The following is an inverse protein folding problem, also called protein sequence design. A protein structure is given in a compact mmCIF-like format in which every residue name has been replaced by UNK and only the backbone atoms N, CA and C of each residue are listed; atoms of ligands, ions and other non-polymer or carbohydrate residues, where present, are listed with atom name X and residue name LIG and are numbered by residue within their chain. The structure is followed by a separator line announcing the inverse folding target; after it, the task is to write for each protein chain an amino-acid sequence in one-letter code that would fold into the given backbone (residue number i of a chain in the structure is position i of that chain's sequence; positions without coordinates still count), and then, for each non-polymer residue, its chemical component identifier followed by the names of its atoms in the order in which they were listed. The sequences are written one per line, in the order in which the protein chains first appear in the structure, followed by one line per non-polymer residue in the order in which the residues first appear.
data_IF_591183253175
#
_entry.id   IF_591183253175
#
_cell.length_a   1.000
_cell.length_b   1.000
_cell.length_c   1.000
_cell.angle_alpha   90.00
_cell.angle_beta   90.00
_cell.angle_gamma   90.00
#
_symmetry.space_group_name_H-M   'P 1'
#
loop_
_entity.id
_entity.type
_entity.pdbx_description
1 polymer ?
#
# COMPACT_ATOMS: atom_id res chain seq x y z
N UNK A 1 -45.36 -3.46 38.61
CA UNK A 1 -44.09 -4.23 38.81
C UNK A 1 -43.52 -4.58 38.12
N UNK A 2 -42.47 -3.62 37.53
CA UNK A 2 -41.56 -3.51 35.84
C UNK A 2 -40.55 -5.02 36.55
N UNK A 3 -40.83 -6.00 36.22
CA UNK A 3 -39.91 -7.19 36.01
C UNK A 3 -38.50 -6.97 35.42
N UNK A 4 -37.42 -6.31 36.20
CA UNK A 4 -36.26 -5.99 35.55
C UNK A 4 -36.15 -7.35 35.05
N UNK A 5 -35.72 -7.48 33.62
CA UNK A 5 -35.45 -8.80 32.97
C UNK A 5 -34.07 -8.53 32.96
N UNK A 6 -33.20 -9.08 34.18
CA UNK A 6 -31.49 -9.62 33.90
C UNK A 6 -31.00 -10.78 33.11
N UNK A 7 -31.01 -9.47 31.79
CA UNK A 7 -30.19 -9.88 30.60
C UNK A 7 -28.96 -10.64 30.78
N UNK A 8 -28.76 -12.06 30.41
CA UNK A 8 -27.34 -12.86 30.03
C UNK A 8 -26.72 -12.35 28.53
N UNK A 9 -26.11 -11.55 28.66
CA UNK A 9 -25.73 -11.38 27.03
C UNK A 9 -24.28 -11.95 26.79
N UNK A 10 -24.23 -12.23 25.24
CA UNK A 10 -22.47 -12.94 24.79
C UNK A 10 -22.32 -11.82 23.46
N UNK A 11 -21.23 -11.40 23.81
CA UNK A 11 -20.44 -10.76 22.85
C UNK A 11 -18.84 -10.64 22.79
N UNK A 12 -18.30 -9.53 21.90
CA UNK A 12 -16.75 -9.81 21.98
C UNK A 12 -16.40 -10.43 21.20
N UNK A 13 -17.16 -11.20 20.00
CA UNK A 13 -16.71 -12.51 19.64
C UNK A 13 -15.63 -12.29 18.43
N UNK A 14 -14.72 -12.96 18.95
CA UNK A 14 -13.16 -13.37 18.56
C UNK A 14 -13.18 -14.78 17.56
N UNK A 15 -12.34 -14.44 16.32
CA UNK A 15 -11.87 -15.95 15.50
C UNK A 15 -10.08 -15.61 15.33
N UNK A 16 -9.31 -16.71 16.16
CA UNK A 16 -8.48 -16.54 16.14
C UNK A 16 -7.57 -15.10 16.68
N UNK A 17 -8.24 -15.09 17.55
CA UNK A 17 -7.93 -14.05 18.62
C UNK A 17 -8.38 -12.93 17.98
N UNK A 18 -8.57 -12.13 16.82
CA UNK A 18 -8.98 -11.46 15.93
C UNK A 18 -10.79 -11.30 16.23
N UNK A 19 -11.27 -9.78 15.54
CA UNK A 19 -12.29 -9.54 15.42
C UNK A 19 -12.43 -9.39 13.87
N UNK A 20 -13.55 -10.09 13.23
CA UNK A 20 -13.73 -10.35 12.45
C UNK A 20 -12.04 -10.27 11.40
N UNK A 21 -11.31 -11.25 11.03
CA UNK A 21 -10.20 -11.43 10.51
C UNK A 21 -10.82 -11.57 8.72
N UNK A 22 -9.78 -10.61 8.08
CA UNK A 22 -10.00 -11.24 6.68
C UNK A 22 -8.44 -12.14 6.08
N UNK A 23 -8.54 -12.82 5.46
CA UNK A 23 -7.32 -13.02 4.26
C UNK A 23 -6.63 -13.90 5.69
N UNK A 24 -7.11 -14.96 6.53
CA UNK A 24 -6.36 -15.66 7.40
C UNK A 24 -6.40 -17.20 6.66
N UNK A 25 -5.31 -17.56 6.98
CA UNK A 25 -4.43 -19.29 6.50
C UNK A 25 -4.94 -19.72 7.95
N UNK A 26 -5.79 -20.64 8.44
CA UNK A 26 -6.03 -21.70 9.12
C UNK A 26 -6.64 -23.24 8.66
N UNK A 27 -6.14 -23.85 9.33
CA UNK A 27 -6.58 -25.41 9.29
C UNK A 27 -8.05 -25.55 10.06
N UNK A 28 -8.39 -25.49 11.20
CA UNK A 28 -9.06 -25.22 12.07
C UNK A 28 -9.15 -23.63 13.11
N UNK A 29 -10.42 -23.34 13.28
CA UNK A 29 -10.81 -22.06 13.56
C UNK A 29 -10.40 -22.04 14.95
N UNK A 30 -10.25 -21.22 15.56
CA UNK A 30 -10.64 -20.88 17.31
C UNK A 30 -11.63 -19.96 17.46
N UNK A 31 -12.64 -19.76 18.52
CA UNK A 31 -13.59 -18.94 18.40
C UNK A 31 -13.45 -18.58 19.90
N UNK A 32 -13.39 -17.36 20.25
CA UNK A 32 -13.31 -16.78 21.88
C UNK A 32 -14.69 -15.91 21.92
N UNK A 33 -15.23 -15.75 23.34
CA UNK A 33 -16.61 -14.91 23.64
C UNK A 33 -16.51 -14.44 24.77
N UNK A 34 -17.39 -13.24 25.49
CA UNK A 34 -17.33 -12.88 26.84
C UNK A 34 -18.85 -13.02 27.55
N UNK A 35 -19.46 -13.35 28.33
CA UNK A 35 -20.48 -13.28 29.16
C UNK A 35 -20.19 -11.63 29.37
N UNK A 36 -21.81 -11.40 29.50
CA UNK A 36 -22.14 -10.30 30.58
C UNK A 36 -23.45 -10.46 31.52
N UNK A 37 -23.11 -10.49 32.44
CA UNK A 37 -24.64 -10.38 33.27
C UNK A 37 -24.78 -9.46 33.96
N UNK A 38 -26.19 -8.77 34.33
CA UNK A 38 -26.51 -8.10 35.20
C UNK A 38 -26.14 -8.94 36.77
N UNK A 39 -26.46 -9.97 36.91
CA UNK A 39 -26.63 -10.53 38.23
C UNK A 39 -25.54 -11.40 38.74
N UNK A 40 -24.92 -11.39 39.76
CA UNK A 40 -24.04 -12.10 40.10
C UNK A 40 -23.78 -13.77 40.12
N UNK A 41 -22.49 -14.50 40.70
CA UNK A 41 -22.07 -15.68 40.34
C UNK A 41 -23.28 -16.57 39.11
N UNK A 42 -23.16 -15.80 37.77
CA UNK A 42 -23.17 -16.62 36.83
C UNK A 42 -22.13 -16.81 35.66
N UNK A 43 -22.24 -18.25 35.84
CA UNK A 43 -20.86 -18.84 34.82
C UNK A 43 -21.76 -19.92 33.73
N UNK A 44 -20.96 -19.38 32.69
CA UNK A 44 -21.26 -20.49 31.57
C UNK A 44 -21.04 -22.08 31.74
N UNK A 45 -22.01 -22.93 31.70
CA UNK A 45 -22.33 -24.30 31.66
C UNK A 45 -21.97 -25.35 30.48
N UNK A 46 -22.45 -24.54 29.54
CA UNK A 46 -22.30 -25.19 28.29
C UNK A 46 -22.57 -23.84 27.21
N UNK A 47 -22.32 -24.55 25.87
CA UNK A 47 -22.34 -23.36 24.30
C UNK A 47 -22.64 -24.29 23.56
N UNK A 48 -23.02 -23.95 22.16
CA UNK A 48 -23.22 -24.29 21.11
C UNK A 48 -23.03 -23.51 20.10
N UNK A 49 -21.78 -24.03 18.71
CA UNK A 49 -21.07 -22.90 18.03
C UNK A 49 -21.98 -23.09 16.73
N UNK A 50 -21.85 -22.27 15.93
CA UNK A 50 -22.46 -22.38 14.61
C UNK A 50 -22.28 -21.39 13.63
N UNK A 51 -21.64 -22.16 12.36
CA UNK A 51 -20.73 -21.48 11.39
C UNK A 51 -21.62 -21.57 10.11
N UNK A 52 -21.69 -20.67 9.31
CA UNK A 52 -22.16 -20.75 8.07
C UNK A 52 -21.93 -20.13 7.19
N UNK A 53 -21.91 -20.24 5.83
CA UNK A 53 -21.70 -19.33 4.66
C UNK A 53 -22.34 -17.99 4.35
N UNK A 54 -23.63 -18.21 4.64
CA UNK A 54 -24.15 -16.99 5.30
C UNK A 54 -24.74 -16.32 5.90
N UNK A 55 -24.87 -15.25 5.80
CA UNK A 55 -24.99 -13.99 6.98
C UNK A 55 -26.39 -14.43 8.22
N UNK A 56 -26.86 -14.83 7.32
CA UNK A 56 -28.49 -14.89 8.00
C UNK A 56 -28.85 -16.59 8.69
N UNK A 57 -27.66 -17.90 8.48
CA UNK A 57 -27.58 -18.70 8.84
C UNK A 57 -28.40 -19.94 8.12
N UNK A 58 -29.15 -19.12 6.61
CA UNK A 58 -29.49 -19.90 5.70
C UNK A 58 -28.61 -21.18 5.30
N UNK A 59 -27.39 -21.19 5.74
CA UNK A 59 -26.30 -22.42 4.88
C UNK A 59 -25.57 -22.43 5.97
N UNK A 60 -26.06 -23.34 6.78
CA UNK A 60 -25.08 -23.65 8.37
C UNK A 60 -24.10 -25.22 7.37
N UNK A 61 -23.12 -24.76 7.31
CA UNK A 61 -21.61 -25.79 7.13
C UNK A 61 -21.12 -26.53 8.09
N UNK A 62 -21.15 -25.85 9.64
CA UNK A 62 -21.03 -26.42 10.70
C UNK A 62 -21.60 -26.02 12.09
N UNK A 63 -21.82 -27.00 12.98
CA UNK A 63 -22.67 -26.83 14.41
C UNK A 63 -21.67 -27.73 15.43
N UNK A 64 -21.32 -27.41 16.32
CA UNK A 64 -20.56 -28.02 17.54
C UNK A 64 -21.53 -28.94 18.39
N UNK A 65 -23.01 -28.87 18.22
CA UNK A 65 -23.99 -29.64 18.97
C UNK A 65 -23.82 -28.86 20.68
N UNK A 66 -24.47 -29.27 21.65
CA UNK A 66 -24.41 -28.71 22.78
C UNK A 66 -22.84 -29.16 23.65
N UNK A 67 -22.35 -28.24 24.12
CA UNK A 67 -20.70 -28.98 24.49
C UNK A 67 -20.86 -28.34 26.28
N UNK A 68 -20.99 -29.01 26.59
CA UNK A 68 -20.67 -29.13 28.62
C UNK A 68 -19.53 -28.61 28.45
N UNK A 69 -19.63 -27.44 28.49
CA UNK A 69 -18.14 -26.35 29.35
C UNK A 69 -18.15 -24.72 29.50
N UNK A 70 -17.65 -24.83 30.20
CA UNK A 70 -17.45 -23.15 30.82
C UNK A 70 -15.77 -22.12 30.34
N UNK A 71 -15.35 -22.86 29.04
CA UNK A 71 -14.94 -22.49 27.89
C UNK A 71 -15.22 -21.88 27.13
N UNK A 72 -14.61 -20.37 27.04
CA UNK A 72 -15.52 -19.84 26.31
C UNK A 72 -13.90 -18.68 25.63
N UNK A 73 -12.76 -19.12 25.91
CA UNK A 73 -11.80 -18.85 25.14
C UNK A 73 -11.30 -19.86 24.35
N UNK A 74 -10.44 -19.69 23.18
CA UNK A 74 -9.66 -20.45 22.29
C UNK A 74 -10.66 -21.50 22.38
N UNK A 75 -11.94 -22.19 21.97
CA UNK A 75 -12.45 -23.04 21.59
C UNK A 75 -12.56 -23.22 20.07
N UNK A 76 -11.81 -24.81 20.07
CA UNK A 76 -11.52 -25.07 18.32
C UNK A 76 -12.53 -25.94 17.87
N UNK A 77 -13.11 -25.59 16.63
CA UNK A 77 -13.84 -26.32 15.79
C UNK A 77 -13.16 -27.47 14.99
N UNK A 78 -13.44 -28.82 15.87
CA UNK A 78 -12.67 -29.36 15.62
C UNK A 78 -13.87 -30.01 14.48
N UNK A 79 -13.04 -30.92 13.64
CA UNK A 79 -13.75 -31.58 12.46
C UNK A 79 -14.11 -30.19 11.24
N UNK A 80 -14.56 -29.31 11.66
CA UNK A 80 -14.40 -28.11 10.90
C UNK A 80 -12.91 -27.49 10.09
N UNK A 81 -13.34 -27.67 8.61
CA UNK A 81 -12.01 -27.92 7.88
C UNK A 81 -12.77 -26.64 6.23
N UNK A 82 -12.29 -24.92 6.98
CA UNK A 82 -12.44 -24.14 6.12
C UNK A 82 -12.36 -24.07 4.87
N UNK A 83 -12.67 -23.64 3.66
CA UNK A 83 -12.39 -23.57 1.96
C UNK A 83 -11.32 -22.60 2.53
N UNK A 84 -10.57 -22.14 1.36
CA UNK A 84 -9.94 -21.06 0.81
C UNK A 84 -10.60 -20.16 -0.38
N UNK A 85 -10.97 -18.67 0.31
CA UNK A 85 -11.33 -17.56 -0.31
C UNK A 85 -12.98 -17.43 -0.02
N UNK A 86 -12.96 -18.18 1.31
CA UNK A 86 -14.38 -18.71 1.34
C UNK A 86 -14.70 -17.45 2.67
N UNK A 87 -15.71 -16.18 3.06
CA UNK A 87 -15.89 -15.88 4.18
C UNK A 87 -17.33 -16.78 4.67
N UNK A 88 -16.97 -16.53 6.21
CA UNK A 88 -17.69 -17.87 7.01
C UNK A 88 -18.47 -16.54 8.24
N UNK A 89 -19.58 -17.07 8.45
CA UNK A 89 -20.61 -16.39 9.76
C UNK A 89 -20.40 -17.25 10.74
N UNK A 90 -20.38 -16.74 11.52
CA UNK A 90 -20.25 -17.54 13.18
C UNK A 90 -21.49 -16.99 14.26
N UNK A 91 -22.09 -17.46 15.31
CA UNK A 91 -22.60 -17.17 16.79
C UNK A 91 -22.35 -17.93 17.68
N UNK A 92 -22.52 -17.87 18.73
CA UNK A 92 -22.16 -18.59 19.81
C UNK A 92 -23.64 -18.52 20.91
N UNK A 93 -24.39 -19.91 21.22
CA UNK A 93 -25.38 -19.67 22.24
C UNK A 93 -24.81 -20.24 23.28
N UNK A 94 -25.62 -19.98 24.41
CA UNK A 94 -24.09 -20.46 25.79
C UNK A 94 -25.61 -20.62 26.50
N UNK A 95 -25.23 -21.43 27.59
CA UNK A 95 -26.47 -21.86 28.86
C UNK A 95 -25.56 -21.11 30.21
N UNK A 96 -26.27 -20.49 31.06
CA UNK A 96 -25.24 -20.40 32.35
C UNK A 96 -25.96 -21.58 33.46
N UNK A 97 -25.73 -21.32 34.58
CA UNK A 97 -25.81 -21.93 35.46
C UNK A 97 -27.24 -22.06 36.47
N UNK A 98 -27.97 -21.06 36.01
CA UNK A 98 -29.08 -20.99 36.18
C UNK A 98 -30.44 -21.29 35.26
N UNK A 99 -29.33 -21.76 34.32
CA UNK A 99 -30.95 -22.10 33.06
C UNK A 99 -30.89 -21.46 32.05
N UNK A 100 -30.49 -19.83 32.08
CA UNK A 100 -30.56 -18.84 31.09
C UNK A 100 -29.93 -19.05 29.97
N UNK A 101 -30.24 -19.13 28.50
CA UNK A 101 -29.57 -19.02 27.55
C UNK A 101 -29.66 -17.53 26.95
N UNK A 102 -28.93 -17.76 26.37
CA UNK A 102 -28.04 -16.26 25.78
C UNK A 102 -27.72 -16.53 24.08
N UNK A 103 -27.84 -16.13 23.41
CA UNK A 103 -27.01 -15.90 21.56
C UNK A 103 -26.51 -14.91 21.53
N UNK A 104 -25.45 -14.91 20.70
CA UNK A 104 -25.02 -13.55 20.44
C UNK A 104 -25.53 -12.75 19.43
N UNK A 105 -25.91 -11.18 19.76
CA UNK A 105 -26.59 -10.85 18.36
C UNK A 105 -25.48 -10.41 17.40
N UNK A 106 -24.58 -10.10 17.86
CA UNK A 106 -23.66 -9.86 17.17
C UNK A 106 -23.17 -11.48 15.93
N UNK A 107 -22.74 -10.45 15.33
CA UNK A 107 -22.52 -11.58 13.88
C UNK A 107 -21.49 -11.71 12.95
N UNK A 108 -20.51 -12.78 14.08
CA UNK A 108 -18.82 -12.37 13.65
C UNK A 108 -18.93 -13.00 12.49
N UNK A 109 -17.79 -12.85 11.83
CA UNK A 109 -17.33 -13.23 10.55
C UNK A 109 -16.02 -13.56 10.31
N UNK A 110 -14.89 -14.39 9.70
CA UNK A 110 -13.56 -15.05 9.02
C UNK A 110 -13.60 -15.08 7.81
N UNK A 111 -12.85 -14.64 7.45
CA UNK A 111 -12.22 -14.66 5.89
C UNK A 111 -11.11 -15.65 5.97
N UNK A 112 -11.51 -16.44 4.64
CA UNK A 112 -9.90 -17.10 4.54
C UNK A 112 -9.40 -17.25 3.75
N UNK A 113 -7.70 -17.06 3.42
CA UNK A 113 -6.99 -16.31 2.82
C UNK A 113 -6.56 -17.95 1.64
N UNK A 114 -5.84 -17.69 0.61
CA UNK A 114 -5.88 -18.91 -0.29
C UNK A 114 -4.88 -20.20 -0.11
N UNK A 115 -4.66 -20.06 1.60
CA UNK A 115 -3.88 -21.28 1.60
C UNK A 115 -2.71 -21.89 1.39
N UNK A 116 -2.63 -21.66 0.21
CA UNK A 116 -1.98 -22.25 -0.66
C UNK A 116 -1.42 -22.10 -2.46
N UNK A 117 -0.51 -22.39 -2.82
CA UNK A 117 -0.35 -21.99 -4.22
C UNK A 117 -1.45 -22.08 -4.96
N UNK A 118 -1.99 -23.84 -4.76
CA UNK A 118 -3.06 -23.75 -5.61
C UNK A 118 -4.12 -23.31 -5.63
N UNK A 119 -4.23 -22.55 -4.81
CA UNK A 119 -5.90 -21.52 -4.63
C UNK A 119 -5.76 -20.32 -5.01
N UNK A 120 -4.35 -20.02 -5.80
CA UNK A 120 -4.09 -19.00 -6.53
C UNK A 120 -4.87 -18.88 -7.88
N UNK A 121 -5.26 -20.35 -8.31
CA UNK A 121 -5.99 -21.13 -9.33
C UNK A 121 -5.61 -20.01 -10.84
N UNK A 122 -3.93 -20.42 -11.13
CA UNK A 122 -3.28 -19.61 -12.07
C UNK A 122 -3.24 -18.09 -12.30
N UNK A 123 -3.54 -17.53 -10.88
CA UNK A 123 -3.64 -16.42 -10.79
C UNK A 123 -2.44 -15.43 -11.26
N UNK A 124 -2.16 -14.40 -12.13
CA UNK A 124 -0.35 -14.17 -12.18
C UNK A 124 -0.78 -12.86 -11.10
N UNK A 125 0.64 -12.43 -10.65
CA UNK A 125 0.39 -10.93 -10.01
C UNK A 125 0.18 -9.78 -11.08
N UNK A 126 -0.71 -9.15 -10.78
CA UNK A 126 -1.20 -8.09 -11.31
C UNK A 126 0.14 -6.98 -10.91
N UNK A 127 0.94 -7.22 -12.09
CA UNK A 127 2.17 -5.74 -11.99
C UNK A 127 0.95 -4.62 -12.28
N UNK A 128 1.48 -3.45 -11.57
CA UNK A 128 0.95 -2.00 -11.69
C UNK A 128 1.25 -1.83 -13.41
N UNK A 129 0.43 -1.16 -14.44
CA UNK A 129 0.19 -0.99 -15.42
C UNK A 129 1.82 0.03 -15.92
N UNK A 130 2.64 0.03 -15.32
CA UNK A 130 4.24 0.49 -15.74
C UNK A 130 4.96 -0.98 -16.11
N UNK A 131 4.17 -1.92 -17.09
CA UNK A 131 5.19 -3.08 -17.68
C UNK A 131 4.72 -2.57 -19.18
N UNK A 132 5.83 -2.54 -19.98
CA UNK A 132 5.38 -2.44 -21.24
C UNK A 132 4.83 -3.58 -21.48
N UNK A 133 3.91 -3.38 -22.77
CA UNK A 133 3.07 -3.62 -23.98
C UNK A 133 4.28 -4.89 -24.58
N UNK A 134 4.44 -6.13 -24.08
CA UNK A 134 5.23 -6.89 -24.66
C UNK A 134 5.35 -8.48 -23.60
N UNK A 135 4.46 -9.55 -24.68
CA UNK A 135 4.10 -10.67 -24.10
C UNK A 135 5.73 -11.52 -24.32
N UNK A 136 7.37 -10.76 -24.11
CA UNK A 136 8.57 -11.78 -24.35
C UNK A 136 8.78 -11.92 -22.71
N UNK A 137 9.69 -12.85 -21.94
CA UNK A 137 10.26 -12.49 -20.62
C UNK A 137 10.43 -11.12 -20.98
N UNK A 138 10.36 -10.22 -19.24
CA UNK A 138 11.14 -8.88 -19.26
C UNK A 138 12.73 -9.28 -19.49
N UNK A 139 12.67 -8.42 -20.58
CA UNK A 139 14.00 -7.73 -20.66
C UNK A 139 14.18 -6.91 -19.98
N UNK A 140 15.29 -6.61 -19.86
CA UNK A 140 16.26 -5.72 -19.20
C UNK A 140 15.72 -4.87 -19.92
N UNK A 141 15.34 -3.32 -19.58
CA UNK A 141 15.02 -2.23 -20.73
C UNK A 141 16.46 -1.10 -20.01
N UNK A 142 17.37 -1.81 -21.23
CA UNK A 142 18.79 -0.70 -21.14
C UNK A 142 18.73 0.55 -21.39
N UNK A 143 18.22 0.58 -22.65
CA UNK A 143 17.94 2.34 -23.10
C UNK A 143 16.95 2.67 -22.94
N UNK A 144 16.40 4.17 -22.04
CA UNK A 144 15.27 4.72 -21.98
C UNK A 144 15.84 6.25 -21.96
N UNK A 145 14.61 6.82 -22.35
CA UNK A 145 14.35 8.39 -21.91
C UNK A 145 13.81 8.76 -21.23
N UNK A 146 14.00 9.63 -20.42
CA UNK A 146 12.40 10.52 -19.32
C UNK A 146 12.50 11.75 -19.46
N UNK A 147 11.40 12.39 -19.72
CA UNK A 147 11.64 13.57 -20.41
C UNK A 147 9.92 14.22 -19.32
N UNK A 148 10.68 15.25 -18.50
CA UNK A 148 9.37 15.99 -17.84
C UNK A 148 9.62 17.43 -17.21
N UNK A 149 8.58 18.23 -17.70
CA UNK A 149 8.32 19.91 -17.63
C UNK A 149 8.63 20.00 -16.02
N UNK A 150 9.40 20.87 -15.36
CA UNK A 150 9.42 21.39 -14.30
C UNK A 150 9.46 22.93 -13.90
N UNK A 151 8.56 23.04 -12.98
CA UNK A 151 8.67 24.51 -11.99
C UNK A 151 9.16 24.67 -10.65
N UNK A 152 10.45 25.23 -10.61
CA UNK A 152 10.73 25.49 -8.92
C UNK A 152 9.73 26.38 -8.83
N UNK A 153 9.50 26.29 -7.72
CA UNK A 153 8.54 27.75 -7.08
C UNK A 153 9.41 28.13 -6.04
N UNK A 154 9.93 27.16 -5.23
CA UNK A 154 11.40 26.94 -3.91
C UNK A 154 11.89 26.49 -3.84
N UNK A 155 13.28 26.69 -4.06
CA UNK A 155 14.71 25.70 -3.54
C UNK A 155 14.98 24.94 -4.45
N UNK A 156 14.07 23.87 -5.08
CA UNK A 156 14.22 22.67 -6.11
C UNK A 156 13.17 22.03 -6.91
N UNK A 157 13.73 21.52 -7.59
CA UNK A 157 12.96 19.84 -8.03
C UNK A 157 14.07 19.08 -8.05
N UNK A 158 12.82 17.89 -7.87
CA UNK A 158 13.88 16.49 -7.79
C UNK A 158 13.18 15.29 -8.18
N UNK A 159 13.75 15.07 -9.43
CA UNK A 159 13.23 13.91 -10.19
C UNK A 159 13.52 12.10 -9.53
N UNK A 160 12.90 11.28 -9.57
CA UNK A 160 13.45 10.28 -8.96
C UNK A 160 13.64 9.22 -10.29
N UNK A 161 14.41 8.40 -10.58
CA UNK A 161 14.32 7.30 -11.24
C UNK A 161 15.13 6.15 -11.14
N UNK A 162 15.12 5.10 -12.15
CA UNK A 162 15.89 4.25 -11.41
C UNK A 162 15.68 3.30 -10.70
N UNK A 163 14.55 3.21 -10.03
CA UNK A 163 13.95 3.43 -8.62
C UNK A 163 13.77 1.20 -8.47
N UNK A 164 14.27 0.84 -7.74
CA UNK A 164 14.33 -1.02 -7.57
C UNK A 164 13.39 -1.08 -6.41
N UNK A 165 13.65 -0.23 -5.38
CA UNK A 165 12.62 -0.30 -4.44
C UNK A 165 13.06 1.37 -3.56
N UNK A 166 12.21 1.45 -2.32
CA UNK A 166 12.31 2.43 -1.55
C UNK A 166 14.01 3.21 -1.10
N UNK A 167 15.04 2.06 -0.99
CA UNK A 167 15.99 2.12 -0.43
C UNK A 167 17.58 2.31 -1.43
N UNK A 168 16.99 1.83 -2.91
CA UNK A 168 17.77 1.31 -3.54
C UNK A 168 17.60 2.72 -5.43
N UNK A 169 17.86 3.91 -5.23
CA UNK A 169 17.60 4.83 -6.52
C UNK A 169 18.14 5.65 -6.66
N UNK A 170 17.93 7.01 -8.11
CA UNK A 170 18.87 7.86 -7.95
C UNK A 170 17.78 8.70 -8.17
N UNK A 171 17.78 10.20 -7.83
CA UNK A 171 17.51 11.26 -7.88
C UNK A 171 18.21 12.58 -8.27
N UNK A 172 17.77 13.38 -9.41
CA UNK A 172 18.60 14.29 -9.88
C UNK A 172 17.72 15.59 -9.19
N UNK A 173 18.70 16.57 -8.98
CA UNK A 173 17.96 17.84 -8.49
C UNK A 173 18.56 19.05 -8.93
N UNK A 174 17.71 20.04 -9.50
CA UNK A 174 17.85 20.98 -9.53
C UNK A 174 17.74 22.43 -8.53
N UNK A 175 18.59 22.77 -7.73
CA UNK A 175 18.38 23.47 -7.07
C UNK A 175 19.09 24.80 -7.39
N UNK A 176 18.12 26.02 -6.76
CA UNK A 176 18.37 27.50 -7.39
C UNK A 176 18.91 28.06 -5.70
N UNK A 177 18.77 27.83 -4.73
CA UNK A 177 18.65 28.44 -3.36
C UNK A 177 19.75 29.03 -3.28
N UNK A 178 20.92 29.26 -4.24
CA UNK A 178 22.25 30.22 -3.91
C UNK A 178 21.63 31.67 -5.04
N UNK A 179 20.93 31.41 -6.22
CA UNK A 179 20.42 32.14 -7.07
C UNK A 179 21.39 31.63 -8.24
N UNK A 180 22.33 30.93 -8.25
CA UNK A 180 23.06 30.57 -9.86
C UNK A 180 22.48 28.83 -9.54
N UNK A 181 21.79 28.13 -10.41
CA UNK A 181 21.59 27.08 -9.81
C UNK A 181 22.55 26.34 -10.32
N UNK A 182 22.47 24.93 -9.56
CA UNK A 182 23.03 24.02 -9.30
C UNK A 182 22.24 22.47 -9.92
N UNK A 183 22.78 21.85 -10.52
CA UNK A 183 22.88 20.66 -10.79
C UNK A 183 22.81 19.16 -9.69
N UNK A 184 22.42 18.63 -8.70
CA UNK A 184 23.09 17.79 -7.26
C UNK A 184 22.26 16.49 -7.55
N UNK A 185 23.03 15.55 -8.47
CA UNK A 185 22.45 14.29 -8.45
C UNK A 185 22.76 13.56 -7.31
N UNK A 186 21.85 12.51 -6.92
CA UNK A 186 22.13 11.89 -5.33
C UNK A 186 21.89 10.32 -5.83
N UNK A 187 22.40 9.57 -5.00
CA UNK A 187 22.04 7.83 -4.32
C UNK A 187 21.75 7.66 -3.60
N UNK A 188 20.44 6.72 -3.53
CA UNK A 188 20.18 6.15 -2.32
C UNK A 188 21.02 4.29 -2.58
N UNK A 189 21.54 4.24 -1.70
CA UNK A 189 22.03 2.86 -1.32
C UNK A 189 21.61 1.87 -0.64
N UNK A 190 20.78 1.28 0.01
CA UNK A 190 20.76 0.63 1.55
C UNK A 190 20.29 1.89 2.04
N UNK A 191 19.29 2.42 1.83
CA UNK A 191 18.72 3.74 2.63
C UNK A 191 19.48 4.68 2.86
N UNK A 192 20.84 4.67 2.05
CA UNK A 192 21.70 5.81 2.41
C UNK A 192 22.21 6.67 1.23
N UNK A 193 22.07 8.11 1.78
CA UNK A 193 21.56 8.69 0.34
C UNK A 193 22.88 9.67 0.72
N UNK A 194 23.14 9.87 -0.86
CA UNK A 194 24.89 10.46 -0.98
C UNK A 194 24.87 11.61 -2.13
N UNK A 195 25.12 12.49 -2.26
CA UNK A 195 25.49 13.94 -3.14
C UNK A 195 26.54 13.22 -3.56
N UNK A 196 26.23 12.84 -5.06
CA UNK A 196 27.28 12.71 -5.87
C UNK A 196 28.13 13.58 -6.43
N UNK A 197 27.67 14.83 -6.33
CA UNK A 197 28.28 16.31 -6.70
C UNK A 197 27.39 17.14 -6.69
N UNK A 198 27.69 18.41 -6.52
CA UNK A 198 27.24 19.76 -6.93
C UNK A 198 28.11 20.20 -8.24
N UNK A 199 27.57 20.66 -8.44
CA UNK A 199 27.87 21.59 -10.34
C UNK A 199 27.04 22.47 -10.10
N UNK A 200 27.81 23.79 -10.84
CA UNK A 200 27.02 24.83 -11.75
C UNK A 200 26.08 24.11 -12.57
N UNK A 201 24.76 24.17 -12.98
CA UNK A 201 23.76 23.66 -13.88
C UNK A 201 24.47 24.41 -15.05
N UNK A 202 24.49 25.17 -15.43
CA UNK A 202 25.49 26.23 -17.06
C UNK A 202 24.05 26.05 -17.41
N UNK A 203 22.69 26.35 -16.95
CA UNK A 203 21.47 26.80 -17.88
C UNK A 203 20.78 27.78 -16.77
N UNK A 204 20.31 28.96 -17.06
CA UNK A 204 19.24 29.87 -16.19
C UNK A 204 18.18 28.98 -15.79
N UNK A 205 18.31 28.85 -14.58
CA UNK A 205 16.46 28.39 -14.32
C UNK A 205 16.08 29.16 -13.33
N UNK A 206 15.12 30.08 -13.30
CA UNK A 206 14.81 30.52 -12.22
C UNK A 206 13.21 29.84 -12.00
N UNK A 207 13.38 30.32 -10.54
CA UNK A 207 11.83 30.05 -9.82
C UNK A 207 10.35 30.45 -10.42
N UNK A 208 9.43 29.93 -10.74
CA UNK A 208 8.27 30.73 -11.61
C UNK A 208 8.31 29.90 -12.90
N UNK A 209 9.59 30.14 -13.61
CA UNK A 209 9.68 29.49 -14.89
C UNK A 209 9.60 27.96 -15.52
N UNK A 210 8.85 27.84 -16.55
CA UNK A 210 8.83 26.02 -16.57
C UNK A 210 10.07 25.93 -17.88
N UNK A 211 10.73 24.42 -17.21
CA UNK A 211 12.03 24.51 -17.74
C UNK A 211 11.91 22.58 -18.08
N UNK A 212 12.17 21.78 -19.07
CA UNK A 212 12.26 20.59 -19.58
C UNK A 212 13.40 19.78 -19.00
N UNK A 213 13.71 19.20 -17.67
CA UNK A 213 14.44 18.09 -17.93
C UNK A 213 14.82 16.61 -18.71
N UNK A 214 15.61 16.21 -19.17
CA UNK A 214 15.46 14.57 -19.92
C UNK A 214 16.87 14.20 -19.44
N UNK A 215 16.78 13.14 -19.40
CA UNK A 215 17.27 11.83 -19.27
C UNK A 215 17.67 10.95 -20.14
N UNK A 216 18.90 10.93 -20.55
CA UNK A 216 18.82 9.42 -21.83
C UNK A 216 19.49 8.23 -20.80
N UNK A 217 19.44 7.18 -20.73
CA UNK A 217 19.85 6.14 -20.15
C UNK A 217 20.44 5.33 -21.20
N UNK A 218 21.50 4.71 -21.10
CA UNK A 218 22.26 3.80 -22.50
C UNK A 218 22.74 2.72 -21.36
N UNK A 219 22.33 1.26 -22.20
CA UNK A 219 23.11 0.24 -21.81
C UNK A 219 23.14 -0.04 -20.24
N UNK A 220 22.08 1.00 -19.70
CA UNK A 220 21.59 0.53 -17.79
C UNK A 220 23.01 1.20 -17.57
N UNK A 221 23.98 1.90 -17.88
CA UNK A 221 24.69 2.11 -17.39
C UNK A 221 25.48 3.58 -17.38
N UNK A 222 25.04 4.51 -18.43
CA UNK A 222 25.34 5.77 -18.39
C UNK A 222 23.74 6.55 -18.35
N UNK A 223 23.84 7.51 -17.97
CA UNK A 223 22.99 8.89 -17.71
C UNK A 223 23.71 9.50 -18.34
N UNK A 224 22.41 10.48 -19.51
CA UNK A 224 23.08 11.68 -19.95
C UNK A 224 21.95 12.77 -19.42
N UNK A 225 22.38 13.68 -19.10
CA UNK A 225 21.21 14.43 -18.55
C UNK A 225 21.17 16.05 -19.15
N UNK A 226 20.22 17.01 -19.60
CA UNK A 226 19.92 18.21 -20.31
C UNK A 226 18.98 18.51 -19.38
N UNK A 227 19.02 19.79 -19.83
CA UNK A 227 17.78 21.07 -19.00
C UNK A 227 17.50 21.60 -20.00
N UNK A 228 16.49 22.00 -20.98
CA UNK A 228 16.17 22.95 -21.86
C UNK A 228 17.21 22.83 -23.27
N UNK A 229 17.35 21.43 -23.70
CA UNK A 229 17.92 20.98 -24.56
C UNK A 229 19.49 20.71 -24.42
N UNK A 230 20.18 20.92 -23.61
CA UNK A 230 21.50 21.90 -23.38
C UNK A 230 21.99 20.60 -22.26
N UNK A 231 22.56 19.42 -23.04
CA UNK A 231 23.81 18.58 -21.97
C UNK A 231 24.82 19.60 -20.23
N UNK A 232 24.02 19.08 -19.09
CA UNK A 232 24.56 19.77 -18.24
C UNK A 232 25.09 18.25 -17.18
N UNK A 233 25.06 17.12 -17.61
CA UNK A 233 25.74 16.52 -16.76
C UNK A 233 25.69 14.72 -17.67
N UNK A 234 26.51 14.03 -16.96
CA UNK A 234 26.86 12.67 -17.78
C UNK A 234 27.75 12.09 -17.06
N UNK A 235 27.34 11.22 -16.58
CA UNK A 235 27.67 9.99 -15.85
C UNK A 235 27.22 8.63 -15.79
N UNK A 236 28.41 7.58 -15.15
CA UNK A 236 28.27 6.57 -15.38
C UNK A 236 27.60 5.81 -14.10
N UNK A 237 26.81 4.64 -13.77
CA UNK A 237 26.10 4.05 -12.75
C UNK A 237 25.20 3.02 -12.94
N UNK A 238 24.20 2.84 -12.27
CA UNK A 238 23.39 1.27 -12.37
C UNK A 238 22.38 2.04 -12.89
N UNK A 239 21.86 2.49 -13.62
CA UNK A 239 20.75 3.03 -14.49
C UNK A 239 18.94 2.37 -14.70
N UNK A 240 19.77 0.72 -14.64
CA UNK A 240 18.29 -0.39 -15.11
C UNK A 240 17.09 0.86 -15.08
N UNK A 241 16.18 0.16 -16.31
CA UNK A 241 15.02 0.44 -16.17
C UNK A 241 14.37 0.06 -14.49
N UNK A 242 13.61 1.17 -13.69
CA UNK A 242 13.00 0.96 -12.64
C UNK A 242 11.52 1.95 -12.36
N UNK A 243 10.98 1.88 -11.25
CA UNK A 243 10.08 3.03 -10.80
C UNK A 243 10.93 4.58 -11.27
N UNK A 244 9.26 5.16 -11.02
CA UNK A 244 9.53 6.75 -11.01
C UNK A 244 8.54 7.76 -9.97
N UNK A 245 9.39 8.65 -9.77
CA UNK A 245 8.84 9.50 -8.57
C UNK A 245 9.40 11.00 -8.70
N UNK A 246 9.04 11.89 -7.77
CA UNK A 246 9.39 12.90 -7.53
C UNK A 246 9.64 13.56 -6.14
N UNK A 247 11.27 14.19 -5.69
CA UNK A 247 11.01 13.99 -4.20
C UNK A 247 10.39 15.20 -3.71
N UNK A 248 9.90 14.47 -2.33
CA UNK A 248 9.40 15.35 -1.36
C UNK A 248 10.62 16.05 -0.57
N UNK A 249 10.94 16.88 -0.20
CA UNK A 249 11.67 17.48 1.16
C UNK A 249 10.97 16.85 2.62
N UNK A 250 11.76 16.29 3.01
CA UNK A 250 11.34 16.27 4.56
C UNK A 250 12.04 17.19 5.27
N UNK A 251 11.54 18.18 6.05
CA UNK A 251 11.89 19.14 6.54
C UNK A 251 13.32 18.69 7.41
N UNK A 252 14.45 19.88 6.64
CA UNK A 252 15.46 19.96 7.50
C UNK A 252 15.83 20.87 8.42
N UNK A 253 14.72 21.50 8.58
CA UNK A 253 14.47 22.69 9.94
C UNK A 253 15.10 24.29 8.88
N UNK A 254 13.81 24.38 7.88
CA UNK A 254 13.82 26.04 7.68
C UNK A 254 13.87 25.82 5.87
N UNK A 255 13.72 25.06 5.24
CA UNK A 255 14.11 25.38 3.81
C UNK A 255 13.17 24.20 3.16
N UNK A 256 11.84 24.39 2.86
CA UNK A 256 11.13 23.42 1.96
C UNK A 256 11.54 23.69 0.56
N UNK A 257 11.18 22.58 -0.15
CA UNK A 257 11.46 22.08 -1.59
C UNK A 257 9.83 22.19 -2.07
N UNK A 258 9.29 23.28 -3.02
CA UNK A 258 8.48 23.47 -3.52
C UNK A 258 8.46 23.49 -4.99
N UNK A 259 7.61 22.15 -5.89
CA UNK A 259 7.88 22.30 -7.65
C UNK A 259 6.30 22.09 -7.76
N UNK A 260 5.94 22.18 -9.06
CA UNK A 260 5.24 21.45 -10.22
C UNK A 260 5.92 20.95 -10.85
N UNK A 261 5.28 19.71 -11.68
CA UNK A 261 5.59 18.80 -12.79
C UNK A 261 4.54 18.30 -13.67
N UNK A 262 5.16 18.37 -15.09
CA UNK A 262 3.85 18.22 -16.13
C UNK A 262 4.85 17.53 -17.43
N UNK A 263 3.51 16.88 -17.76
CA UNK A 263 3.97 16.31 -19.23
C UNK A 263 5.23 15.30 -18.83
N UNK A 264 5.40 14.25 -17.31
CA UNK A 264 5.94 13.33 -17.54
C UNK A 264 5.80 12.35 -18.58
N UNK A 265 7.24 11.76 -19.71
CA UNK A 265 7.21 10.51 -20.08
C UNK A 265 8.34 10.01 -20.20
N UNK A 266 8.20 8.74 -20.29
CA UNK A 266 9.32 7.57 -20.47
C UNK A 266 9.24 6.72 -22.04
N UNK A 267 10.24 7.02 -22.79
CA UNK A 267 10.27 5.82 -24.00
C UNK A 267 11.52 5.34 -23.79
N UNK A 268 11.57 3.98 -24.94
CA UNK A 268 12.64 3.80 -25.05
C UNK A 268 12.16 2.62 -26.33
N UNK A 269 13.55 3.02 -27.50
CA UNK A 269 13.53 2.49 -29.11
C UNK A 269 12.37 2.93 -29.67
N UNK A 270 11.70 4.26 -28.81
CA UNK A 270 10.81 5.36 -29.90
C UNK A 270 9.43 4.66 -29.26
N UNK A 271 9.04 3.95 -28.60
CA UNK A 271 7.86 3.39 -27.95
C UNK A 271 7.46 4.30 -26.39
N UNK A 272 6.42 4.70 -26.42
CA UNK A 272 6.07 5.23 -24.96
C UNK A 272 5.60 3.78 -24.18
N UNK A 273 6.70 4.27 -22.89
CA UNK A 273 6.37 3.18 -21.98
C UNK A 273 5.37 3.80 -20.75
N UNK A 274 5.81 5.45 -20.41
CA UNK A 274 4.96 5.77 -19.82
C UNK A 274 5.01 7.08 -19.79
N UNK A 275 3.39 7.86 -19.71
CA UNK A 275 2.95 9.19 -19.68
C UNK A 275 2.19 9.97 -19.21
N UNK A 276 2.13 10.62 -18.46
CA UNK A 276 1.24 11.20 -17.45
C UNK A 276 1.37 12.63 -17.56
N UNK A 277 0.10 13.50 -17.99
CA UNK A 277 -0.02 14.72 -17.96
C UNK A 277 -1.07 15.71 -16.56
N UNK A 278 -1.32 14.84 -15.80
CA UNK A 278 -1.66 14.97 -14.49
C UNK A 278 -2.78 15.82 -14.56
N UNK A 279 -3.85 15.60 -15.93
CA UNK A 279 -4.86 16.72 -16.31
C UNK A 279 -6.04 16.43 -14.83
N UNK A 280 -6.09 15.66 -14.36
CA UNK A 280 -6.89 14.86 -13.51
C UNK A 280 -6.12 14.54 -12.09
N UNK A 281 -6.90 14.21 -10.99
CA UNK A 281 -6.28 13.65 -9.40
C UNK A 281 -6.73 12.24 -9.73
N UNK A 282 -7.69 12.06 -10.46
CA UNK A 282 -8.07 10.27 -10.28
C UNK A 282 -7.07 9.40 -11.30
N UNK A 283 -6.55 9.87 -12.22
CA UNK A 283 -6.23 9.39 -13.09
C UNK A 283 -4.39 9.42 -12.23
N UNK A 284 -3.63 10.25 -11.46
CA UNK A 284 -2.32 10.05 -11.34
C UNK A 284 -2.14 8.81 -10.80
N UNK A 285 -1.01 8.29 -10.69
CA UNK A 285 -0.05 7.44 -9.82
C UNK A 285 0.92 7.57 -9.29
N UNK A 286 1.55 9.12 -9.32
CA UNK A 286 2.44 9.35 -8.26
C UNK A 286 2.03 9.93 -7.39
N UNK A 287 2.96 9.34 -5.53
CA UNK A 287 2.87 9.77 -4.42
C UNK A 287 3.64 10.90 -4.18
N UNK A 288 3.18 11.20 -3.00
CA UNK A 288 3.94 12.19 -2.12
C UNK A 288 3.76 13.95 -2.82
N UNK A 289 2.68 14.11 -4.02
CA UNK A 289 2.28 15.64 -3.64
C UNK A 289 0.49 15.23 -4.47
N UNK A 290 0.08 16.39 -4.51
CA UNK A 290 -1.25 16.09 -5.22
C UNK A 290 -1.44 16.96 -6.67
N UNK A 291 -2.21 16.82 -7.42
CA UNK A 291 -2.52 17.48 -8.83
C UNK A 291 -3.57 18.38 -8.63
N UNK A 292 -2.76 19.71 -8.87
CA UNK A 292 -3.51 21.26 -9.32
C UNK A 292 -3.34 21.49 -10.00
N UNK A 293 -4.73 22.29 -10.92
CA UNK A 293 -4.69 22.71 -11.98
C UNK A 293 -3.77 21.91 -12.90
N UNK A 294 -3.69 20.68 -13.33
CA UNK A 294 -3.32 20.06 -14.62
C UNK A 294 -1.89 20.00 -14.54
N UNK A 295 -0.97 19.95 -12.74
CA UNK A 295 0.11 19.77 -12.64
C UNK A 295 0.09 18.96 -11.46
N UNK A 296 1.51 17.99 -11.40
CA UNK A 296 1.66 17.44 -10.20
C UNK A 296 2.58 18.22 -9.38
N UNK A 297 1.73 18.68 -8.37
CA UNK A 297 2.55 19.70 -6.92
C UNK A 297 3.05 19.05 -6.20
N UNK A 298 4.41 19.41 -5.52
CA UNK A 298 5.17 19.04 -4.52
C UNK A 298 5.58 19.98 -3.89
N UNK A 299 4.36 19.81 -2.59
CA UNK A 299 4.74 21.05 -1.38
C UNK A 299 5.56 20.22 0.09
N UNK A 300 6.29 21.43 0.67
CA UNK A 300 6.53 20.89 2.06
C UNK A 300 5.57 20.45 2.41
N UNK A 301 6.17 19.06 3.44
CA UNK A 301 4.80 18.20 4.63
C UNK A 301 4.86 20.08 5.65
N UNK A 302 3.26 20.25 5.89
CA UNK A 302 3.67 20.57 7.33
C UNK A 302 3.84 20.10 8.50
#
# INVERSE_FOLDING_TARGET
MSTCMYALEVGHLKTQAYINPIGIDLTTPSFSWVLSSSERNVMQTSYSIRVSTERDFSDVVWESGTIESDQSADVQATGFTPQARTRYYWQVTVTDNKGNAATSTERAYFEVGLKNASAWNRAKWIKGTRTPKSGTSVAVIKDYEVEVKFEVRQLAAGLIFAARDHDNYYMWQINTLTGSPRFRPHRWQNGNPACMSENALGVDVRNGEVHTLRIEVRNAATATTFVDGKQVDSRTGEFAYGDFGFREDYDNGNTAEEAYFDDFKVTSNGETLLEEHFEKAEDNTFLGGTVENGRFYIKPND
#
